data_IF_469393918612
#
_entry.id   IF_469393918612
#
_cell.length_a   1.000
_cell.length_b   1.000
_cell.length_c   1.000
_cell.angle_alpha   90.00
_cell.angle_beta   90.00
_cell.angle_gamma   90.00
#
_symmetry.space_group_name_H-M   'P 1'
#
loop_
_entity.id
_entity.type
_entity.pdbx_description
1 polymer ?
#
# COMPACT_ATOMS: atom_id res chain seq x y z
N UNK A 1 3.49 -4.04 36.38
CA UNK A 1 2.39 -4.60 36.09
C UNK A 1 2.13 -3.49 34.72
N UNK A 2 2.89 -4.46 33.57
CA UNK A 2 2.22 -5.78 32.35
C UNK A 2 2.85 -5.53 31.42
N UNK A 3 3.48 -7.13 31.79
CA UNK A 3 4.38 -7.83 31.23
C UNK A 3 3.85 -8.85 30.54
N UNK A 4 2.66 -8.90 30.28
CA UNK A 4 1.60 -9.48 29.65
C UNK A 4 1.70 -9.23 28.13
N UNK A 5 1.95 -8.58 27.59
CA UNK A 5 1.91 -7.91 26.33
C UNK A 5 2.85 -8.26 25.50
N UNK A 6 3.90 -8.89 25.58
CA UNK A 6 5.35 -8.96 25.03
C UNK A 6 5.41 -10.29 24.24
N UNK A 7 4.67 -11.14 24.68
CA UNK A 7 4.62 -12.74 24.27
C UNK A 7 3.47 -13.29 23.58
N UNK A 8 3.14 -12.37 22.79
CA UNK A 8 2.07 -13.15 21.77
C UNK A 8 2.40 -12.95 20.26
N UNK A 9 3.63 -12.18 20.05
CA UNK A 9 3.96 -12.30 18.64
C UNK A 9 3.77 -13.16 17.40
N UNK A 10 2.86 -13.84 17.37
CA UNK A 10 2.75 -15.02 16.28
C UNK A 10 3.81 -14.82 14.88
N UNK A 11 4.45 -15.58 14.88
CA UNK A 11 5.29 -15.37 14.20
C UNK A 11 4.52 -15.63 12.22
N UNK A 12 4.63 -14.45 11.56
CA UNK A 12 4.05 -14.75 10.40
C UNK A 12 4.07 -16.65 9.72
N UNK A 13 4.51 -17.01 9.55
CA UNK A 13 4.62 -18.41 9.49
C UNK A 13 3.89 -19.91 10.36
N UNK A 14 3.14 -19.24 11.70
CA UNK A 14 2.64 -20.09 12.36
C UNK A 14 1.25 -19.51 12.18
N UNK A 15 1.33 -17.96 11.69
CA UNK A 15 -0.48 -17.94 10.99
C UNK A 15 -0.89 -18.40 9.98
N UNK A 16 0.26 -18.68 9.15
CA UNK A 16 -0.04 -19.08 7.77
C UNK A 16 -0.31 -20.75 7.66
N UNK A 17 0.20 -21.04 8.89
CA UNK A 17 0.04 -22.53 9.16
C UNK A 17 -1.45 -22.80 10.07
N UNK A 18 -1.63 -22.26 10.61
CA UNK A 18 -2.97 -22.17 11.25
C UNK A 18 -3.75 -22.11 10.80
N UNK A 19 -4.00 -21.46 9.37
CA UNK A 19 -4.75 -21.15 8.53
C UNK A 19 -5.34 -22.52 7.17
N UNK A 20 -3.93 -23.41 7.22
CA UNK A 20 -3.76 -24.43 6.32
C UNK A 20 -3.61 -23.53 4.89
N UNK A 21 -2.92 -22.36 4.90
CA UNK A 21 -2.40 -21.69 4.00
C UNK A 21 -1.69 -22.10 2.98
N UNK A 22 -0.47 -22.05 3.70
CA UNK A 22 0.93 -22.88 3.55
C UNK A 22 1.31 -24.26 4.16
N UNK A 23 1.97 -24.98 3.68
CA UNK A 23 2.27 -25.76 4.37
C UNK A 23 3.99 -25.95 5.27
N UNK A 24 4.29 -26.69 6.02
CA UNK A 24 5.77 -26.64 7.11
C UNK A 24 6.56 -26.63 6.06
N UNK A 25 6.35 -27.69 4.84
CA UNK A 25 7.83 -27.73 3.90
C UNK A 25 7.89 -26.64 3.11
N UNK A 26 6.67 -25.72 2.64
CA UNK A 26 6.75 -24.66 1.98
C UNK A 26 7.39 -23.29 2.83
N UNK A 27 7.28 -23.40 4.03
CA UNK A 27 7.65 -22.31 4.72
C UNK A 27 9.41 -22.93 4.95
N UNK A 28 9.62 -24.34 5.36
CA UNK A 28 11.40 -24.41 5.38
C UNK A 28 11.95 -24.19 3.92
N UNK A 29 11.03 -23.89 3.12
CA UNK A 29 11.77 -23.91 1.34
C UNK A 29 12.11 -22.83 1.55
N UNK A 30 10.78 -21.78 1.62
CA UNK A 30 11.18 -20.17 1.58
C UNK A 30 12.34 -20.00 2.55
N UNK A 31 12.40 -20.46 3.85
CA UNK A 31 13.35 -19.98 5.05
C UNK A 31 14.72 -20.60 4.32
N UNK A 32 14.89 -21.56 3.57
CA UNK A 32 16.09 -21.90 3.29
C UNK A 32 16.55 -20.92 1.96
N UNK A 33 15.60 -20.45 1.14
CA UNK A 33 16.13 -19.28 -0.20
C UNK A 33 16.69 -18.37 0.45
N UNK A 34 15.71 -17.79 1.84
CA UNK A 34 15.92 -16.78 2.44
C UNK A 34 17.57 -16.41 2.77
N UNK A 35 17.82 -17.60 3.21
CA UNK A 35 19.22 -17.83 3.77
C UNK A 35 20.56 -17.72 3.13
N UNK A 36 20.16 -18.12 1.84
CA UNK A 36 20.76 -18.42 0.75
C UNK A 36 21.00 -17.07 -0.05
N UNK A 37 19.76 -16.14 -0.38
CA UNK A 37 19.61 -14.72 -0.74
C UNK A 37 20.43 -13.93 0.21
N UNK A 38 21.02 -14.31 1.46
CA UNK A 38 21.48 -13.31 2.47
C UNK A 38 20.72 -12.70 2.83
N UNK A 39 19.29 -13.04 3.70
CA UNK A 39 18.11 -12.61 4.43
C UNK A 39 17.93 -11.12 3.75
N UNK A 40 17.74 -10.65 2.11
CA UNK A 40 17.36 -9.42 1.88
C UNK A 40 15.82 -9.35 1.32
N UNK A 41 14.74 -10.66 1.28
CA UNK A 41 14.00 -10.32 1.44
C UNK A 41 12.89 -10.95 2.91
N UNK A 42 11.66 -10.50 2.60
CA UNK A 42 10.90 -11.15 4.11
C UNK A 42 10.34 -12.35 3.89
N UNK A 43 10.00 -13.51 4.64
CA UNK A 43 9.46 -14.21 4.57
C UNK A 43 8.13 -14.22 3.40
N UNK A 44 7.24 -13.59 3.86
CA UNK A 44 6.03 -13.31 2.77
C UNK A 44 6.52 -13.35 1.74
N UNK A 45 7.38 -12.00 1.41
CA UNK A 45 7.58 -11.83 -0.08
C UNK A 45 8.29 -13.50 -0.72
N UNK A 46 8.98 -14.28 -0.80
CA UNK A 46 9.44 -15.35 -0.61
C UNK A 46 8.26 -16.09 -1.15
N UNK A 47 6.93 -16.10 0.17
CA UNK A 47 6.54 -17.11 -0.46
C UNK A 47 5.32 -16.39 -1.77
N UNK A 48 4.92 -15.63 -1.35
CA UNK A 48 4.23 -15.04 -2.85
C UNK A 48 5.07 -15.41 -4.09
N UNK A 49 6.26 -14.73 -4.33
CA UNK A 49 7.50 -15.27 -5.23
C UNK A 49 7.55 -16.93 -5.66
N UNK A 50 7.17 -17.70 -4.45
CA UNK A 50 7.29 -19.23 -4.75
C UNK A 50 6.02 -19.28 -5.23
N UNK A 51 5.17 -18.77 -5.02
CA UNK A 51 3.42 -19.17 -5.64
C UNK A 51 2.55 -20.05 -4.84
N UNK A 52 3.47 -20.12 -3.24
CA UNK A 52 2.70 -20.46 -2.24
C UNK A 52 1.64 -20.31 -1.58
N UNK A 53 1.54 -18.86 -1.99
CA UNK A 53 0.25 -17.90 -1.20
C UNK A 53 0.21 -15.97 -1.88
N UNK A 54 -0.68 -15.56 -1.57
CA UNK A 54 -1.15 -14.41 -2.17
C UNK A 54 -0.55 -13.78 -1.21
N UNK A 55 -0.71 -12.18 -1.64
CA UNK A 55 -0.14 -11.21 -0.59
C UNK A 55 -1.79 -10.69 0.30
N UNK A 56 -2.53 -11.07 -0.53
CA UNK A 56 -4.32 -10.81 0.53
C UNK A 56 -4.41 -11.85 1.23
N UNK A 57 -4.00 -13.50 1.76
CA UNK A 57 -3.32 -14.31 2.26
C UNK A 57 -2.59 -13.75 3.49
N UNK A 58 -1.87 -13.01 2.74
CA UNK A 58 -0.56 -12.91 3.90
C UNK A 58 -1.13 -11.64 4.87
N UNK A 59 -1.74 -10.32 3.94
CA UNK A 59 -2.45 -9.65 4.79
C UNK A 59 -3.71 -9.65 6.09
N UNK A 60 -4.56 -10.75 5.39
CA UNK A 60 -5.40 -11.39 6.30
C UNK A 60 -5.39 -11.87 7.32
N UNK A 61 -4.03 -12.98 7.01
CA UNK A 61 -3.35 -13.66 8.28
C UNK A 61 -2.73 -12.46 9.42
N UNK A 62 -2.12 -11.73 8.56
CA UNK A 62 -1.49 -11.22 10.06
C UNK A 62 -2.97 -10.16 10.48
N UNK A 63 -3.52 -9.40 9.87
CA UNK A 63 -5.01 -8.47 10.35
C UNK A 63 -5.15 -9.83 11.13
N UNK A 64 -5.78 -10.59 11.15
CA UNK A 64 -6.23 -11.86 12.69
C UNK A 64 -5.75 -11.78 13.35
N UNK A 65 -4.43 -12.20 12.79
CA UNK A 65 -3.09 -12.49 13.93
C UNK A 65 -3.30 -11.76 14.74
N UNK A 66 -3.30 -10.45 14.39
CA UNK A 66 -3.10 -9.05 15.22
C UNK A 66 -4.58 -8.22 16.09
N UNK A 67 -5.38 -8.98 15.39
CA UNK A 67 -6.60 -8.31 16.16
C UNK A 67 -7.41 -6.95 15.36
N UNK A 68 -6.83 -6.75 14.34
CA UNK A 68 -6.95 -5.39 13.28
C UNK A 68 -7.76 -5.85 12.03
N UNK A 69 -8.53 -4.98 11.60
CA UNK A 69 -9.40 -5.43 10.38
C UNK A 69 -8.92 -5.46 9.05
N UNK A 70 -9.32 -6.23 8.12
CA UNK A 70 -8.20 -6.22 7.13
C UNK A 70 -9.37 -6.01 5.83
N UNK A 71 -8.58 -4.66 5.46
CA UNK A 71 -9.72 -3.72 4.36
C UNK A 71 -8.93 -3.99 2.76
N UNK A 72 -9.33 -4.23 1.56
CA UNK A 72 -8.83 -4.01 0.44
C UNK A 72 -8.80 -2.65 0.15
N UNK A 73 -7.57 -2.05 -0.11
CA UNK A 73 -7.76 -0.21 -0.35
C UNK A 73 -7.49 -0.28 -1.52
N UNK A 74 -8.50 0.89 -2.06
CA UNK A 74 -8.64 1.90 -3.54
C UNK A 74 -8.58 2.93 -2.86
N UNK A 75 -8.65 3.52 -4.78
CA UNK A 75 -8.40 5.09 -4.70
C UNK A 75 -10.18 5.94 -4.47
N UNK A 76 -11.46 4.73 -4.34
CA UNK A 76 -12.69 5.03 -3.80
C UNK A 76 -12.61 5.46 -2.58
N UNK A 77 -12.11 4.52 -1.90
CA UNK A 77 -12.20 4.52 -0.22
C UNK A 77 -11.35 5.56 0.44
N UNK A 78 -10.58 6.31 -0.21
CA UNK A 78 -9.52 7.12 0.58
C UNK A 78 -9.95 8.56 0.11
N UNK A 79 -10.29 9.64 1.73
CA UNK A 79 -9.89 10.80 1.45
C UNK A 79 -9.02 11.20 0.92
N UNK A 80 -9.21 11.92 -0.37
CA UNK A 80 -7.43 12.90 -0.67
C UNK A 80 -7.28 13.62 0.19
N UNK A 81 -8.41 14.42 0.93
CA UNK A 81 -8.10 15.29 1.90
C UNK A 81 -6.57 14.94 3.41
N UNK A 82 -7.68 13.56 3.94
CA UNK A 82 -6.52 13.30 4.97
C UNK A 82 -5.34 12.75 4.54
N UNK A 83 -4.85 12.70 3.18
CA UNK A 83 -3.24 12.46 2.79
C UNK A 83 -2.59 13.75 3.02
N UNK A 84 -3.04 14.41 2.97
CA UNK A 84 -2.39 16.19 3.22
C UNK A 84 -1.85 15.94 5.08
N UNK A 85 -2.08 15.08 6.00
CA UNK A 85 -2.05 15.04 7.32
C UNK A 85 -0.54 14.54 7.17
N UNK A 86 -0.32 13.97 6.70
CA UNK A 86 1.09 13.12 7.00
C UNK A 86 1.89 13.54 5.70
N UNK A 87 3.06 13.59 5.89
CA UNK A 87 3.86 14.13 5.05
C UNK A 87 3.95 13.16 4.01
N UNK A 88 4.57 13.20 2.20
CA UNK A 88 4.07 12.39 1.09
C UNK A 88 5.48 11.30 1.09
N UNK A 89 6.57 12.06 1.96
CA UNK A 89 7.81 11.17 1.98
C UNK A 89 7.59 9.80 2.72
N UNK A 90 6.82 10.36 4.31
CA UNK A 90 6.54 9.57 5.08
C UNK A 90 5.67 8.06 4.40
N UNK A 91 4.47 8.75 4.41
CA UNK A 91 3.36 7.69 2.86
C UNK A 91 4.21 6.91 2.16
N UNK A 92 5.52 7.38 1.30
CA UNK A 92 5.99 6.57 0.59
C UNK A 92 6.77 5.60 1.16
N UNK A 93 7.80 6.22 1.84
CA UNK A 93 8.91 5.39 3.09
C UNK A 93 8.32 3.97 3.48
N UNK A 94 6.49 4.59 4.17
CA UNK A 94 6.74 3.46 4.94
C UNK A 94 5.06 2.80 4.74
N UNK A 95 4.93 2.85 3.28
CA UNK A 95 3.89 2.17 2.89
C UNK A 95 2.58 2.35 3.62
N UNK A 96 2.40 4.08 3.78
CA UNK A 96 1.06 4.33 5.09
C UNK A 96 0.00 4.77 4.31
N UNK A 97 -0.77 4.60 4.30
CA UNK A 97 -2.46 5.64 3.57
C UNK A 97 -3.48 6.05 4.70
N UNK A 98 -3.46 7.23 4.67
CA UNK A 98 -4.37 7.76 5.22
C UNK A 98 -6.11 7.43 4.41
N UNK A 99 -6.81 6.78 5.39
CA UNK A 99 -8.10 6.48 4.40
C UNK A 99 -9.61 8.02 4.94
N UNK A 100 -9.57 7.92 6.20
CA UNK A 100 -10.59 9.23 6.94
C UNK A 100 -10.07 9.40 8.06
N UNK A 101 -10.87 10.58 8.05
CA UNK A 101 -10.33 11.13 9.71
C UNK A 101 -11.98 11.66 9.99
N UNK A 102 -12.15 10.40 10.97
CA UNK A 102 -13.09 11.31 11.78
C UNK A 102 -13.16 12.07 13.06
N UNK A 103 -14.17 13.00 13.55
CA UNK A 103 -13.18 13.82 14.86
C UNK A 103 -11.95 13.75 14.87
N UNK A 104 -11.56 13.52 15.80
CA UNK A 104 -9.97 12.86 16.47
C UNK A 104 -9.27 11.70 16.20
N UNK A 105 -9.79 10.90 14.72
CA UNK A 105 -9.40 9.60 15.30
C UNK A 105 -9.05 9.37 13.63
N UNK A 106 -7.64 9.25 12.92
CA UNK A 106 -7.02 9.14 12.11
C UNK A 106 -7.17 7.24 11.48
N UNK A 107 -8.21 6.91 10.38
CA UNK A 107 -7.87 5.55 10.42
C UNK A 107 -7.08 5.83 8.88
N UNK A 108 -5.85 4.75 9.17
CA UNK A 108 -4.69 4.18 8.16
C UNK A 108 -4.93 2.66 8.20
N UNK A 109 -4.60 2.49 6.17
CA UNK A 109 -3.85 1.28 5.95
C UNK A 109 -2.82 1.15 6.03
N UNK A 110 -2.03 -0.33 6.65
CA UNK A 110 -0.40 0.04 6.82
C UNK A 110 -0.33 -1.48 7.07
N UNK A 111 0.71 -2.08 5.87
CA UNK A 111 1.18 -3.54 5.95
C UNK A 111 1.31 -4.15 6.77
N UNK A 112 1.87 -3.75 8.00
CA UNK A 112 2.81 -4.27 9.37
C UNK A 112 1.79 -3.86 10.25
N UNK A 113 0.65 -4.53 10.48
CA UNK A 113 0.08 -4.26 12.02
C UNK A 113 1.41 -4.61 13.06
N UNK A 114 1.98 -5.09 13.05
CA UNK A 114 3.28 -5.29 14.34
C UNK A 114 4.02 -4.51 14.50
N UNK A 115 4.04 -2.94 13.29
CA UNK A 115 5.32 -1.77 13.68
C UNK A 115 4.31 -1.01 14.54
N UNK A 116 4.67 -1.10 16.06
CA UNK A 116 3.93 -0.50 16.83
C UNK A 116 4.52 1.33 16.82
N UNK A 117 5.57 1.02 17.09
CA UNK A 117 6.45 2.39 16.31
C UNK A 117 6.14 3.06 15.55
N UNK A 118 5.64 2.32 14.49
CA UNK A 118 5.21 3.19 13.21
C UNK A 118 4.12 3.94 13.31
N UNK A 119 2.80 3.81 14.40
CA UNK A 119 1.73 4.03 14.24
C UNK A 119 1.74 5.01 15.49
N UNK A 120 2.83 4.54 16.38
CA UNK A 120 3.33 6.20 17.31
C UNK A 120 3.72 7.18 16.65
N UNK A 121 3.88 6.80 15.74
CA UNK A 121 5.15 8.32 14.81
C UNK A 121 3.95 8.40 14.16
N UNK A 122 3.06 8.09 13.92
CA UNK A 122 1.49 8.28 12.90
C UNK A 122 0.63 9.46 13.43
N UNK A 123 0.53 9.01 14.81
CA UNK A 123 -0.27 9.54 16.10
C UNK A 123 1.07 10.94 16.42
N UNK A 124 1.77 11.06 16.62
CA UNK A 124 2.70 12.29 16.91
C UNK A 124 2.71 13.34 15.91
N UNK A 125 2.72 12.85 14.61
CA UNK A 125 3.04 13.61 13.30
C UNK A 125 1.71 14.11 12.82
N UNK A 126 0.29 13.23 13.24
CA UNK A 126 -0.94 13.68 12.51
C UNK A 126 -1.73 14.84 13.87
N UNK A 127 -0.85 14.39 15.07
CA UNK A 127 -1.65 14.80 16.15
C UNK A 127 -3.12 14.02 16.50
N UNK A 128 -3.75 12.99 15.85
CA UNK A 128 -4.82 12.50 16.19
C UNK A 128 -4.35 10.85 16.48
N UNK A 129 -5.62 10.90 17.77
CA UNK A 129 -5.54 8.98 17.54
C UNK A 129 -5.53 8.29 16.12
N UNK A 130 -4.49 7.34 16.16
CA UNK A 130 -4.61 6.06 15.24
C UNK A 130 -5.46 4.95 15.05
N UNK A 131 -5.86 4.29 14.21
CA UNK A 131 -7.18 3.17 14.36
C UNK A 131 -6.38 2.82 12.68
N UNK A 132 -5.50 1.43 12.82
CA UNK A 132 -5.27 0.62 11.88
C UNK A 132 -6.06 -0.29 11.28
N UNK A 133 -6.15 -0.27 10.02
CA UNK A 133 -6.33 -1.94 9.00
C UNK A 133 -5.50 -2.45 8.30
N UNK A 134 -5.39 -3.43 8.36
CA UNK A 134 -4.49 -4.24 7.49
C UNK A 134 -4.68 -4.09 5.93
N UNK A 135 -3.93 -4.14 5.48
CA UNK A 135 -3.56 -3.58 3.79
C UNK A 135 -2.31 -4.68 2.94
N UNK A 136 -2.57 -4.67 1.87
CA UNK A 136 -1.18 -5.08 1.43
C UNK A 136 -0.45 -3.92 0.58
N UNK A 137 0.80 -4.08 0.64
CA UNK A 137 1.68 -3.43 0.39
C UNK A 137 1.35 -2.52 -1.63
N UNK A 138 1.27 -3.72 -2.02
CA UNK A 138 0.62 -3.51 -3.71
C UNK A 138 -0.88 -2.08 -3.50
N UNK A 139 -2.21 -2.90 -2.56
CA UNK A 139 -3.32 -2.41 -2.94
C UNK A 139 -2.98 -0.27 -2.17
N UNK A 140 -1.72 -0.46 -1.19
CA UNK A 140 -1.50 0.91 -0.81
C UNK A 140 -0.84 1.82 -1.62
N UNK A 141 0.34 1.25 -2.54
CA UNK A 141 1.19 2.14 -3.16
C UNK A 141 0.48 2.25 -4.94
N UNK A 142 -0.76 1.31 -5.12
CA UNK A 142 -1.50 1.52 -6.08
C UNK A 142 -2.26 3.08 -5.89
N UNK A 143 -2.84 3.28 -4.89
CA UNK A 143 -3.76 4.23 -4.14
C UNK A 143 -2.72 5.16 -3.75
N UNK A 144 -1.72 5.44 -3.22
CA UNK A 144 -0.90 6.21 -3.33
C UNK A 144 -0.43 6.65 -4.37
N UNK A 145 -0.02 6.07 -5.59
CA UNK A 145 0.00 6.91 -7.21
C UNK A 145 -0.80 7.58 -7.70
N UNK A 146 -1.98 6.67 -7.22
CA UNK A 146 -3.49 7.42 -7.73
C UNK A 146 -3.45 9.20 -7.35
N UNK A 147 -3.53 8.93 -6.09
CA UNK A 147 -3.74 10.61 -5.68
C UNK A 147 -2.07 11.53 -5.66
N UNK A 148 -0.94 10.87 -5.55
CA UNK A 148 0.01 11.74 -5.47
C UNK A 148 1.05 10.99 -6.41
N UNK A 149 0.81 11.40 -7.85
CA UNK A 149 1.37 11.51 -8.74
C UNK A 149 3.17 11.72 -8.70
N UNK A 150 4.10 10.91 -9.19
CA UNK A 150 5.04 11.21 -9.28
C UNK A 150 5.23 12.91 -9.58
N UNK A 151 6.38 13.56 -9.00
CA UNK A 151 7.13 14.54 -9.68
C UNK A 151 7.23 15.14 -10.62
N UNK A 152 7.74 13.51 -11.75
CA UNK A 152 7.58 13.87 -12.67
C UNK A 152 6.95 13.66 -14.15
N UNK A 153 5.65 13.99 -13.67
CA UNK A 153 4.70 13.92 -14.67
C UNK A 153 3.88 15.41 -14.82
N UNK A 154 5.49 16.30 -16.15
CA UNK A 154 4.93 17.25 -16.67
C UNK A 154 3.46 17.36 -17.25
N UNK A 155 2.67 17.84 -16.98
CA UNK A 155 1.43 18.01 -17.41
C UNK A 155 1.74 19.45 -18.26
N UNK A 156 1.86 19.10 -19.50
CA UNK A 156 2.27 20.11 -21.03
C UNK A 156 1.22 20.50 -20.93
N UNK A 157 0.08 21.38 -20.18
CA UNK A 157 -1.33 22.66 -20.65
C UNK A 157 -0.97 23.52 -21.63
N UNK A 158 0.41 23.98 -22.00
CA UNK A 158 0.82 25.06 -22.31
C UNK A 158 0.92 25.14 -24.04
N UNK A 159 1.10 23.87 -24.61
CA UNK A 159 1.00 23.65 -26.19
C UNK A 159 0.05 23.77 -26.95
N UNK A 160 -1.33 24.87 -26.79
CA UNK A 160 -2.47 24.73 -27.68
C UNK A 160 -2.88 26.02 -27.77
N UNK A 161 -1.71 26.32 -28.64
CA UNK A 161 -2.74 28.17 -29.05
C UNK A 161 -3.27 27.52 -30.33
N UNK A 162 -4.42 27.52 -30.15
CA UNK A 162 -5.67 28.27 -30.88
C UNK A 162 -5.93 28.05 -32.57
N UNK A 163 -5.39 26.75 -32.85
CA UNK A 163 -6.65 25.85 -33.56
C UNK A 163 -7.24 24.36 -33.56
N UNK A 164 -8.25 24.45 -32.97
CA UNK A 164 -8.97 23.66 -33.36
C UNK A 164 -8.91 22.35 -33.40
N UNK A 165 -7.81 21.91 -32.15
CA UNK A 165 -7.56 20.38 -32.04
C UNK A 165 -7.81 19.66 -30.76
N UNK A 166 -8.83 18.49 -30.78
CA UNK A 166 -9.30 18.37 -29.30
C UNK A 166 -8.46 17.98 -27.69
N UNK A 167 -8.96 18.12 -27.30
CA UNK A 167 -8.09 18.10 -25.99
C UNK A 167 -7.00 16.67 -26.10
N UNK A 168 -5.67 17.19 -25.79
CA UNK A 168 -4.65 15.85 -25.58
C UNK A 168 -4.16 16.06 -24.02
N UNK A 169 -4.17 14.98 -23.56
CA UNK A 169 -3.08 15.25 -22.37
C UNK A 169 -2.07 13.99 -22.39
N UNK A 170 -0.47 14.97 -23.30
CA UNK A 170 0.58 14.14 -22.96
C UNK A 170 1.20 13.52 -21.22
N UNK A 171 1.36 12.90 -21.06
CA UNK A 171 1.85 11.89 -19.72
C UNK A 171 3.29 11.54 -20.12
N UNK A 172 4.55 12.14 -19.64
CA UNK A 172 5.55 11.96 -20.17
C UNK A 172 6.07 10.88 -19.07
N UNK A 173 6.63 9.80 -18.78
CA UNK A 173 6.90 9.28 -17.53
C UNK A 173 8.68 8.94 -17.91
N UNK A 174 9.54 9.82 -17.18
CA UNK A 174 11.39 9.74 -17.75
C UNK A 174 12.06 8.83 -16.89
N UNK A 175 11.34 7.70 -15.90
CA UNK A 175 11.85 7.20 -15.29
C UNK A 175 12.74 5.53 -16.02
N UNK A 176 12.26 5.59 -17.23
CA UNK A 176 12.79 4.57 -18.33
C UNK A 176 13.67 4.50 -19.35
N UNK A 177 13.60 5.99 -19.52
CA UNK A 177 14.64 6.53 -21.18
C UNK A 177 13.66 6.23 -22.26
N UNK A 178 12.45 5.81 -22.24
CA UNK A 178 11.07 5.15 -23.33
C UNK A 178 10.07 6.25 -22.97
N UNK A 179 10.18 7.01 -23.77
CA UNK A 179 8.68 7.67 -24.15
C UNK A 179 7.45 6.79 -24.90
N UNK A 180 6.59 6.51 -23.66
CA UNK A 180 5.06 6.10 -24.09
C UNK A 180 4.15 7.55 -23.97
N UNK A 181 3.71 7.76 -25.29
CA UNK A 181 2.89 8.29 -25.59
C UNK A 181 1.40 8.16 -25.40
N UNK A 182 0.64 8.66 -24.19
CA UNK A 182 -0.77 7.59 -23.66
C UNK A 182 -1.61 8.75 -24.50
N UNK A 183 -2.19 8.62 -25.61
CA UNK A 183 -3.46 9.77 -26.21
C UNK A 183 -4.57 9.11 -24.68
N UNK A 184 -5.55 9.83 -24.70
CA UNK A 184 -6.52 10.00 -24.09
C UNK A 184 -7.37 10.57 -24.91
N UNK A 185 -8.16 10.27 -25.70
CA UNK A 185 -9.40 10.69 -26.37
C UNK A 185 -10.41 11.49 -25.39
N UNK A 186 -11.07 12.38 -25.22
CA UNK A 186 -12.16 12.41 -24.16
C UNK A 186 -13.32 11.86 -25.02
N UNK A 187 -13.74 11.68 -26.01
CA UNK A 187 -14.99 11.30 -26.39
C UNK A 187 -15.80 9.53 -25.94
N UNK A 188 -15.06 9.73 -24.49
CA UNK A 188 -16.43 8.62 -24.19
C UNK A 188 -17.00 9.12 -23.09
N UNK A 189 -17.31 10.24 -22.39
CA UNK A 189 -18.08 10.56 -21.79
C UNK A 189 -19.67 11.21 -22.65
N UNK A 190 -20.12 11.12 -23.75
CA UNK A 190 -20.99 11.50 -24.28
C UNK A 190 -22.00 10.68 -24.57
N UNK A 191 -22.48 9.53 -24.64
CA UNK A 191 -23.12 8.80 -24.72
C UNK A 191 -23.75 7.94 -23.17
N UNK A 192 -24.20 8.44 -22.62
CA UNK A 192 -25.70 7.93 -21.96
C UNK A 192 -26.68 9.11 -21.30
N UNK A 193 -27.96 9.12 -22.60
CA UNK A 193 -28.97 10.09 -21.91
C UNK A 193 -30.14 8.83 -22.52
#
# INVERSE_FOLDING_TARGET
MDQLAVENKMQLGQLLLARNIVSQEQIDAALSEQKEKGHRKLLGELLVEMGYCTENQIASALAEGYGVPYAQVGPKICDPKVLEILPREFLEEHIVLPLFKVNNTLTVAICEPANVFLIDEIERISGCKVQIVCSTAKDIKATLQAYLPSENVFVIDDIIDDEGLEDFTLIENIQSGEMQVIFISSLTIKSLE
#
